data_IF_778260616922
#
_entry.id   IF_778260616922
#
_cell.length_a   1.000
_cell.length_b   1.000
_cell.length_c   1.000
_cell.angle_alpha   90.00
_cell.angle_beta   90.00
_cell.angle_gamma   90.00
#
_symmetry.space_group_name_H-M   'P 1'
#
loop_
_entity.id
_entity.type
_entity.pdbx_description
1 polymer ?
#
# COMPACT_ATOMS: atom_id res chain seq x y z
N UNK A 1 3.31 2.97 13.43
CA UNK A 1 4.49 1.85 13.09
C UNK A 1 4.45 -0.01 13.01
N UNK A 2 4.23 -0.62 12.15
CA UNK A 2 3.93 -1.42 11.85
C UNK A 2 4.12 -2.76 12.37
N UNK A 3 3.30 -3.26 13.17
CA UNK A 3 3.23 -4.32 14.11
C UNK A 3 3.71 -5.60 13.41
N UNK A 4 4.46 -6.61 14.09
CA UNK A 4 4.50 -7.86 13.02
C UNK A 4 3.39 -8.47 13.08
N UNK A 5 2.32 -8.77 13.91
CA UNK A 5 1.16 -9.00 13.53
C UNK A 5 0.10 -8.23 12.22
N UNK A 6 0.31 -6.96 12.19
CA UNK A 6 0.21 -6.32 11.26
C UNK A 6 0.57 -6.60 9.76
N UNK A 7 1.85 -7.10 9.51
CA UNK A 7 2.47 -8.19 8.32
C UNK A 7 2.42 -9.19 7.99
N UNK A 8 1.63 -9.97 9.28
CA UNK A 8 1.02 -11.47 9.11
C UNK A 8 -1.05 -11.49 9.00
N UNK A 9 -1.46 -9.79 8.65
CA UNK A 9 -2.67 -10.03 8.21
C UNK A 9 -2.97 -9.72 7.17
N UNK A 10 -4.51 -9.90 6.72
CA UNK A 10 -4.92 -9.53 6.05
C UNK A 10 -5.24 -8.07 5.16
N UNK A 11 -4.92 -7.19 6.17
CA UNK A 11 -4.54 -5.88 5.94
C UNK A 11 -3.71 -4.95 4.60
N UNK A 12 -4.55 -4.40 3.98
CA UNK A 12 -3.65 -3.24 3.30
C UNK A 12 -2.14 -2.20 4.21
N UNK A 13 -1.43 -2.42 4.03
CA UNK A 13 -0.28 -1.77 4.81
C UNK A 13 0.33 -0.41 4.26
N UNK A 14 0.55 0.63 4.63
CA UNK A 14 0.80 1.78 3.72
C UNK A 14 2.64 1.62 4.06
N UNK A 15 3.39 1.71 3.11
CA UNK A 15 4.70 1.28 3.07
C UNK A 15 5.20 3.12 2.55
N UNK A 16 7.08 2.50 2.53
CA UNK A 16 7.74 3.69 1.30
C UNK A 16 8.86 2.94 0.96
N UNK A 17 8.93 3.78 -0.08
CA UNK A 17 10.41 3.29 -0.53
C UNK A 17 11.34 4.53 -0.65
N UNK A 18 12.55 4.56 -0.31
CA UNK A 18 13.98 5.20 -0.69
C UNK A 18 14.38 4.88 -1.73
N UNK A 19 14.19 5.73 -2.85
CA UNK A 19 15.08 5.31 -4.03
C UNK A 19 16.09 6.60 -3.83
N UNK A 20 17.63 6.05 -3.85
CA UNK A 20 18.66 6.67 -4.09
C UNK A 20 19.20 7.06 -5.02
N UNK A 21 19.64 7.77 -5.66
CA UNK A 21 19.95 8.02 -7.66
C UNK A 21 20.97 9.10 -6.89
N UNK A 22 22.04 9.20 -8.13
CA UNK A 22 23.39 9.78 -8.62
C UNK A 22 22.74 11.25 -8.93
N UNK A 23 21.13 11.34 -9.19
CA UNK A 23 20.44 12.45 -9.73
C UNK A 23 19.65 13.36 -8.50
N UNK A 24 19.72 12.44 -6.96
CA UNK A 24 19.04 12.87 -5.85
C UNK A 24 18.03 11.73 -5.53
N UNK A 25 17.52 12.10 -4.37
CA UNK A 25 17.07 10.81 -3.68
C UNK A 25 15.16 11.22 -3.87
N UNK A 26 14.40 10.36 -3.61
CA UNK A 26 12.88 10.19 -3.93
C UNK A 26 12.55 9.29 -2.84
N UNK A 27 11.28 9.70 -2.38
CA UNK A 27 10.04 8.94 -1.19
C UNK A 27 9.46 8.54 -1.93
N UNK A 28 8.88 7.61 -2.92
CA UNK A 28 7.71 6.87 -3.32
C UNK A 28 6.89 5.85 -2.36
N UNK A 29 5.50 6.43 -1.80
CA UNK A 29 4.49 6.12 -0.97
C UNK A 29 4.29 5.03 -1.56
N UNK A 30 3.50 3.78 -1.14
CA UNK A 30 2.99 2.43 -1.46
C UNK A 30 1.99 1.86 -0.75
N UNK A 31 1.14 1.38 -1.29
CA UNK A 31 0.07 0.28 -0.21
C UNK A 31 0.59 -0.96 -0.51
N UNK A 32 1.01 -1.61 0.24
CA UNK A 32 1.19 -3.27 0.36
C UNK A 32 0.06 -3.96 0.71
N UNK A 33 -0.23 -5.11 -0.29
CA UNK A 33 -1.43 -5.78 -0.31
C UNK A 33 -1.26 -6.95 0.25
N UNK A 34 -2.49 -8.08 0.91
CA UNK A 34 -2.03 -9.19 1.81
C UNK A 34 -1.52 -10.28 0.94
N UNK A 35 -1.46 -9.88 -0.42
CA UNK A 35 -1.11 -11.36 -1.44
C UNK A 35 0.71 -10.61 -1.65
N UNK A 36 1.42 -9.57 -1.38
CA UNK A 36 2.69 -9.48 -1.65
C UNK A 36 2.47 -8.43 -2.39
N UNK A 37 1.18 -7.84 -3.34
CA UNK A 37 1.05 -6.74 -4.82
C UNK A 37 1.87 -5.04 -3.78
N UNK A 38 2.36 -4.56 -4.36
CA UNK A 38 2.54 -3.22 -3.86
C UNK A 38 1.93 -2.14 -5.32
N UNK A 39 0.96 -1.37 -4.23
CA UNK A 39 0.52 -0.20 -5.28
C UNK A 39 0.89 1.24 -5.34
N UNK A 40 1.80 1.51 -6.01
CA UNK A 40 2.33 2.92 -6.34
C UNK A 40 1.37 4.33 -6.08
N UNK A 41 1.85 4.74 -5.53
CA UNK A 41 0.65 6.33 -4.87
C UNK A 41 2.09 7.60 -5.05
N UNK A 42 2.97 7.51 -5.36
CA UNK A 42 3.64 8.37 -5.85
C UNK A 42 4.67 8.79 -5.06
N UNK A 43 5.64 10.17 -5.42
CA UNK A 43 5.97 10.78 -4.45
C UNK A 43 5.02 12.67 -4.26
N UNK A 44 5.34 13.27 -3.48
CA UNK A 44 4.83 14.70 -2.68
C UNK A 44 4.03 14.08 -1.83
N UNK A 45 2.88 14.39 -2.37
CA UNK A 45 1.41 13.92 -2.15
C UNK A 45 1.45 12.49 -1.86
N UNK A 46 2.12 11.52 -1.92
CA UNK A 46 1.91 10.16 -2.19
C UNK A 46 1.59 9.70 -0.71
N UNK A 47 2.14 10.08 0.08
CA UNK A 47 1.05 9.60 1.97
C UNK A 47 -0.20 9.92 1.95
N UNK A 48 -0.48 10.78 1.31
CA UNK A 48 -1.89 11.44 1.70
C UNK A 48 -2.38 10.39 0.71
N UNK A 49 -2.30 9.73 -0.51
CA UNK A 49 -3.03 8.82 -0.94
C UNK A 49 -2.72 7.25 -0.81
N UNK A 50 -1.64 7.03 -0.29
CA UNK A 50 -1.50 5.69 0.63
C UNK A 50 -2.09 5.44 1.67
N UNK A 51 -2.59 6.39 2.46
CA UNK A 51 -3.27 6.20 3.76
C UNK A 51 -4.88 6.32 2.95
N UNK A 52 -5.52 7.02 2.37
CA UNK A 52 -6.76 6.87 1.71
C UNK A 52 -6.68 5.56 1.36
N UNK A 53 -5.81 5.32 -0.07
CA UNK A 53 -6.14 3.87 -0.52
C UNK A 53 -5.77 2.89 0.42
N UNK A 54 -5.28 2.71 1.82
CA UNK A 54 -5.03 1.98 2.53
C UNK A 54 -6.42 1.56 3.10
N UNK A 55 -6.76 2.39 3.89
CA UNK A 55 -8.18 3.34 4.31
C UNK A 55 -9.41 2.80 3.54
N UNK A 56 -9.43 2.55 2.92
CA UNK A 56 -10.22 2.21 1.54
C UNK A 56 -10.45 0.74 1.10
N UNK A 57 -9.37 0.24 1.32
CA UNK A 57 -9.30 -1.23 0.84
C UNK A 57 -9.05 -1.99 2.45
N UNK A 58 -9.17 -1.40 3.26
CA UNK A 58 -9.19 -1.80 4.53
C UNK A 58 -10.94 -2.29 5.10
N UNK A 59 -11.69 -0.92 4.45
CA UNK A 59 -13.10 -0.44 5.06
C UNK A 59 -13.43 -1.59 4.09
N UNK A 60 -13.55 -2.26 2.98
CA UNK A 60 -13.75 -3.33 1.79
C UNK A 60 -13.87 -4.66 2.15
N UNK A 61 -12.72 -4.99 3.02
CA UNK A 61 -12.67 -5.81 3.71
C UNK A 61 -12.00 -7.17 2.54
N UNK A 62 -11.40 -8.20 2.58
CA UNK A 62 -10.69 -9.04 2.08
C UNK A 62 -11.34 -9.80 1.05
N UNK A 63 -13.15 -10.12 0.81
CA UNK A 63 -13.92 -10.62 -0.12
C UNK A 63 -13.62 -9.70 -1.49
N UNK A 64 -13.79 -8.03 -1.28
CA UNK A 64 -13.96 -7.52 -2.15
C UNK A 64 -13.12 -7.17 -3.00
N UNK A 65 -11.78 -7.12 -2.74
CA UNK A 65 -10.32 -7.30 -3.29
C UNK A 65 -9.61 -8.36 -3.24
N UNK A 66 -10.94 -9.31 -3.58
CA UNK A 66 -9.91 -10.64 -4.16
C UNK A 66 -10.14 -10.47 -5.51
N UNK A 67 -9.13 -10.78 -6.75
CA UNK A 67 -9.19 -11.27 -7.74
C UNK A 67 -10.18 -11.73 -7.98
N UNK A 68 -11.09 -12.48 -8.00
CA UNK A 68 -12.91 -12.61 -8.29
C UNK A 68 -13.39 -11.55 -7.83
N UNK A 69 -13.41 -11.23 -6.98
CA UNK A 69 -14.33 -9.92 -7.22
C UNK A 69 -14.16 -8.68 -8.20
N UNK A 70 -13.34 -8.07 -8.43
CA UNK A 70 -12.47 -7.48 -9.49
C UNK A 70 -12.58 -8.18 -10.71
N UNK A 71 -13.07 -8.59 -10.95
CA UNK A 71 -13.22 -9.74 -12.34
C UNK A 71 -14.81 -9.23 -13.18
N UNK A 72 -15.42 -9.14 -11.72
CA UNK A 72 -17.32 -9.36 -12.45
C UNK A 72 -17.69 -7.59 -12.46
#
# INVERSE_FOLDING_TARGET
MTSWEDLRSDKALVCKREVNSEHGGATVWMVLLSDGHLLDCGIGIGEQRAIALAEIINAGGPERLSHKSLKS
#
